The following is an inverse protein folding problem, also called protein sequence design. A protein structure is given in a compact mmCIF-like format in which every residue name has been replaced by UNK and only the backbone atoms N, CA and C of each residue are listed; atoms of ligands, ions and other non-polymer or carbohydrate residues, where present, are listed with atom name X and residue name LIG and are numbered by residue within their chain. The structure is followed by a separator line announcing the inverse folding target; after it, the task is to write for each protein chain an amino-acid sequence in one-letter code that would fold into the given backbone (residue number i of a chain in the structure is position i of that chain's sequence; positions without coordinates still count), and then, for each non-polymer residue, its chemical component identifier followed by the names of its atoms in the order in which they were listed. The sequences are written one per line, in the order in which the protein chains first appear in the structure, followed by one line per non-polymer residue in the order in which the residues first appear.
data_IF_975040840138
#
_entry.id   IF_975040840138
#
_cell.length_a   1.000
_cell.length_b   1.000
_cell.length_c   1.000
_cell.angle_alpha   90.00
_cell.angle_beta   90.00
_cell.angle_gamma   90.00
#
_symmetry.space_group_name_H-M   'P 1'
#
loop_
_entity.id
_entity.type
_entity.pdbx_description
1 polymer ?
#
# COMPACT_ATOMS: atom_id res chain seq x y z
N UNK A 1 -53.66 22.00 10.42
CA UNK A 1 -52.56 22.78 11.18
C UNK A 1 -51.36 21.86 11.72
N UNK A 2 -49.93 21.07 11.23
CA UNK A 2 -49.48 20.67 11.48
C UNK A 2 -48.50 21.28 13.06
N UNK A 3 -48.30 20.81 14.09
CA UNK A 3 -48.67 21.03 15.40
C UNK A 3 -46.86 21.37 15.01
N UNK A 4 -46.32 22.67 15.86
CA UNK A 4 -44.96 23.49 15.69
C UNK A 4 -44.26 22.76 16.94
N UNK A 5 -44.61 21.64 17.46
CA UNK A 5 -43.99 20.97 18.44
C UNK A 5 -42.87 19.84 17.76
N UNK A 6 -44.03 19.67 16.65
CA UNK A 6 -43.59 18.30 15.58
C UNK A 6 -42.42 18.77 14.52
N UNK A 7 -42.59 20.18 13.94
CA UNK A 7 -41.62 20.69 13.31
C UNK A 7 -40.18 20.61 13.95
N UNK A 8 -40.28 21.05 15.42
CA UNK A 8 -38.95 21.48 16.41
C UNK A 8 -38.29 19.89 16.71
N UNK A 9 -39.09 18.62 16.93
CA UNK A 9 -38.60 17.52 17.70
C UNK A 9 -37.82 16.63 15.93
N UNK A 10 -38.74 16.70 14.85
CA UNK A 10 -38.22 16.06 13.62
C UNK A 10 -37.68 16.84 12.81
N UNK A 11 -38.11 18.00 12.16
CA UNK A 11 -37.22 18.89 10.82
C UNK A 11 -35.78 19.45 11.92
N UNK A 12 -36.09 19.63 13.15
CA UNK A 12 -34.55 20.54 13.69
C UNK A 12 -33.46 19.81 13.84
N UNK A 13 -33.56 18.48 14.17
CA UNK A 13 -32.21 17.56 14.21
C UNK A 13 -31.59 17.15 12.62
N UNK A 14 -32.76 17.09 11.78
CA UNK A 14 -32.40 16.75 9.94
C UNK A 14 -31.67 17.52 9.74
N UNK A 15 -32.25 19.36 9.95
CA UNK A 15 -31.40 20.26 9.14
C UNK A 15 -30.16 20.53 9.81
N UNK A 16 -30.03 20.56 11.37
CA UNK A 16 -28.79 20.00 11.77
C UNK A 16 -27.92 19.05 10.96
N UNK A 17 -28.29 17.71 10.77
CA UNK A 17 -27.31 17.13 10.17
C UNK A 17 -26.78 17.58 9.37
N UNK A 18 -27.72 17.74 8.34
CA UNK A 18 -27.07 18.13 6.89
C UNK A 18 -26.77 19.14 7.05
N UNK A 19 -26.18 20.45 7.77
CA UNK A 19 -25.46 21.00 7.81
C UNK A 19 -23.82 20.79 8.23
N UNK A 20 -24.24 20.30 9.34
CA UNK A 20 -23.31 19.77 10.12
C UNK A 20 -22.37 18.70 9.36
N UNK A 21 -22.68 17.78 8.82
CA UNK A 21 -22.79 16.66 7.82
C UNK A 21 -21.74 17.38 6.37
N UNK A 22 -22.31 18.49 5.74
CA UNK A 22 -22.10 19.19 4.42
C UNK A 22 -20.52 19.86 5.63
N UNK A 23 -20.28 20.29 6.12
CA UNK A 23 -19.30 20.86 7.09
C UNK A 23 -17.76 20.36 7.29
N UNK A 24 -18.45 19.13 7.72
CA UNK A 24 -17.38 17.98 7.79
C UNK A 24 -16.79 17.81 6.62
N UNK A 25 -17.95 17.23 5.67
CA UNK A 25 -17.48 17.29 4.73
C UNK A 25 -16.38 17.80 3.89
N UNK A 26 -16.63 19.09 3.59
CA UNK A 26 -15.93 20.08 2.90
C UNK A 26 -14.73 20.29 4.00
N UNK A 27 -14.69 20.63 4.62
CA UNK A 27 -13.32 20.36 5.46
C UNK A 27 -12.75 19.37 5.32
N UNK A 28 -13.35 17.87 4.81
CA UNK A 28 -12.21 16.82 4.51
C UNK A 28 -11.94 17.00 3.46
N UNK A 29 -12.75 17.51 2.15
CA UNK A 29 -12.32 17.40 1.05
C UNK A 29 -11.18 18.52 0.37
N UNK A 30 -11.31 19.76 1.02
CA UNK A 30 -10.55 20.27 0.94
C UNK A 30 -8.98 20.26 1.38
N UNK A 31 -8.58 19.31 2.10
CA UNK A 31 -7.33 19.46 2.69
C UNK A 31 -6.44 18.46 1.51
N UNK A 32 -5.30 18.78 1.19
CA UNK A 32 -4.72 17.96 -0.24
C UNK A 32 -3.61 17.29 0.47
N UNK A 33 -3.43 17.26 2.08
CA UNK A 33 -2.79 16.01 2.96
C UNK A 33 -4.15 15.10 2.81
N UNK A 34 -4.99 14.17 2.09
CA UNK A 34 -5.57 13.63 2.56
C UNK A 34 -4.72 12.24 2.49
N UNK A 35 -3.80 12.08 3.28
CA UNK A 35 -3.34 10.29 3.32
C UNK A 35 -5.06 9.84 3.76
N UNK A 36 -5.48 8.98 2.59
CA UNK A 36 -6.25 7.68 2.94
C UNK A 36 -5.65 7.21 4.51
N UNK A 37 -6.85 7.31 5.26
CA UNK A 37 -6.26 6.56 6.80
C UNK A 37 -6.59 5.18 6.39
N UNK A 38 -5.62 4.59 5.88
CA UNK A 38 -5.37 3.07 5.48
C UNK A 38 -4.59 3.25 6.93
N UNK A 39 -5.09 3.05 7.50
CA UNK A 39 -5.31 2.37 9.02
C UNK A 39 -3.84 2.09 9.15
N UNK A 40 -2.86 3.16 10.00
CA UNK A 40 -1.37 3.04 10.37
C UNK A 40 -1.65 1.89 10.89
N UNK A 41 -1.43 0.90 10.04
CA UNK A 41 -0.51 -0.57 10.62
C UNK A 41 0.78 0.02 11.07
N UNK A 42 1.12 0.16 12.18
CA UNK A 42 2.13 0.16 13.14
C UNK A 42 2.61 -1.10 12.64
N UNK A 43 3.45 -1.59 12.00
CA UNK A 43 3.97 -2.48 11.71
C UNK A 43 5.01 -2.56 12.82
N UNK A 44 5.42 -3.19 13.78
CA UNK A 44 6.25 -3.38 14.65
C UNK A 44 7.43 -4.33 13.74
N UNK A 45 8.41 -3.37 13.57
CA UNK A 45 9.53 -3.20 12.93
C UNK A 45 10.27 -4.83 13.81
N UNK A 46 9.62 -5.87 13.22
CA UNK A 46 10.48 -7.30 13.73
C UNK A 46 11.42 -7.22 12.87
N UNK A 47 13.18 -7.52 13.31
CA UNK A 47 14.06 -7.28 12.74
C UNK A 47 14.46 -8.44 11.66
N UNK A 48 13.87 -8.03 10.54
CA UNK A 48 13.90 -8.96 9.23
C UNK A 48 15.47 -9.85 9.46
N UNK A 49 14.69 -11.11 9.34
CA UNK A 49 15.45 -12.06 9.19
C UNK A 49 15.79 -11.77 7.80
N UNK A 50 16.77 -11.33 7.18
CA UNK A 50 17.62 -10.83 6.17
C UNK A 50 17.23 -12.21 5.09
N UNK A 51 17.15 -13.29 5.28
CA UNK A 51 16.78 -14.87 4.53
C UNK A 51 15.89 -15.36 4.26
N UNK A 52 15.03 -14.91 4.53
CA UNK A 52 13.96 -15.39 4.41
C UNK A 52 13.08 -15.03 3.15
N UNK A 53 13.05 -14.21 3.03
CA UNK A 53 12.53 -13.36 1.30
C UNK A 53 13.74 -12.73 0.39
N UNK A 54 13.47 -12.72 -0.50
CA UNK A 54 14.79 -12.38 -1.29
C UNK A 54 14.10 -11.60 -2.43
N UNK A 55 14.11 -10.18 -3.31
CA UNK A 55 13.89 -9.54 -4.42
C UNK A 55 14.70 -10.43 -5.61
N UNK A 56 14.16 -10.82 -6.77
CA UNK A 56 14.39 -11.20 -7.95
C UNK A 56 14.57 -10.26 -9.01
N UNK A 57 15.17 -9.92 -9.82
CA UNK A 57 15.41 -9.28 -10.79
C UNK A 57 15.39 -7.49 -10.85
N UNK A 58 15.80 -6.97 -9.15
CA UNK A 58 15.98 -5.74 -9.36
C UNK A 58 17.34 -5.41 -9.62
N UNK A 59 17.37 -4.71 -10.41
CA UNK A 59 18.91 -4.02 -11.05
C UNK A 59 18.90 -2.86 -10.40
N UNK A 60 20.77 -2.46 -9.87
CA UNK A 60 20.67 -1.26 -9.44
C UNK A 60 20.87 -0.13 -10.15
N UNK A 61 20.47 -0.19 -11.33
CA UNK A 61 20.24 1.21 -12.27
C UNK A 61 18.61 0.68 -13.57
N UNK A 62 18.18 1.43 -13.51
CA UNK A 62 17.75 1.58 -14.80
C UNK A 62 17.50 2.85 -15.67
N UNK A 63 17.16 2.57 -16.74
CA UNK A 63 17.04 4.19 -17.76
C UNK A 63 15.57 4.27 -17.24
N UNK A 64 15.54 6.14 -17.53
CA UNK A 64 13.98 6.52 -17.68
C UNK A 64 13.03 5.56 -18.89
N UNK A 65 11.99 5.61 -18.59
CA UNK A 65 10.74 4.12 -19.20
C UNK A 65 10.97 2.90 -19.19
N UNK A 66 12.39 2.79 -18.33
CA UNK A 66 12.20 1.04 -18.33
C UNK A 66 11.46 0.58 -17.55
N UNK A 67 11.36 -0.46 -17.47
CA UNK A 67 10.09 -0.86 -16.78
C UNK A 67 10.63 -1.34 -15.65
N UNK A 68 10.95 -1.36 -13.89
CA UNK A 68 11.47 -2.27 -12.65
C UNK A 68 10.31 -3.22 -12.64
N UNK A 69 11.14 -4.75 -13.19
CA UNK A 69 10.46 -5.83 -13.13
C UNK A 69 11.02 -6.64 -11.78
N UNK A 70 10.34 -7.06 -11.34
CA UNK A 70 10.76 -7.93 -9.84
C UNK A 70 9.45 -8.89 -10.11
N UNK A 71 10.84 -9.95 -9.21
CA UNK A 71 9.57 -11.38 -8.70
C UNK A 71 10.24 -11.46 -7.28
N UNK A 72 9.44 -12.01 -6.48
CA UNK A 72 9.82 -12.15 -4.77
C UNK A 72 9.89 -13.44 -4.72
N UNK A 73 10.88 -13.90 -3.89
CA UNK A 73 10.90 -15.48 -3.78
C UNK A 73 11.34 -15.35 -1.81
N UNK A 74 10.54 -16.43 -1.44
CA UNK A 74 10.31 -16.69 -0.01
C UNK A 74 11.02 -18.03 0.20
N UNK A 75 11.61 -18.08 1.45
CA UNK A 75 12.46 -19.34 1.78
C UNK A 75 11.46 -20.29 3.07
N UNK A 76 10.72 -19.04 3.54
CA UNK A 76 10.27 -19.83 4.50
C UNK A 76 8.55 -20.41 4.35
N UNK A 77 8.78 -21.79 5.09
CA UNK A 77 7.62 -22.74 3.91
C UNK A 77 6.32 -22.19 4.80
N UNK A 78 6.35 -21.70 5.93
CA UNK A 78 4.71 -20.84 6.87
C UNK A 78 4.01 -19.63 5.70
N UNK A 79 5.19 -18.98 4.70
CA UNK A 79 4.45 -18.38 3.86
C UNK A 79 3.52 -18.66 2.45
N UNK A 80 3.44 -19.90 2.46
CA UNK A 80 2.64 -20.63 1.09
C UNK A 80 1.49 -20.11 0.34
N UNK A 81 0.74 -19.45 1.41
CA UNK A 81 -0.33 -18.85 0.75
C UNK A 81 -0.24 -17.10 1.62
N UNK A 82 -0.45 -15.96 0.97
CA UNK A 82 -0.84 -14.83 1.44
C UNK A 82 -0.83 -13.75 0.53
N UNK A 83 -0.63 -12.31 1.04
CA UNK A 83 -1.20 -11.22 0.34
C UNK A 83 0.34 -11.12 0.08
N UNK A 84 0.76 -10.12 -1.08
CA UNK A 84 1.85 -9.54 -1.70
C UNK A 84 1.66 -8.14 -1.63
N UNK A 85 2.31 -6.87 -1.34
CA UNK A 85 2.20 -5.43 -1.31
C UNK A 85 3.75 -5.35 -1.78
N UNK A 86 3.97 -4.66 -2.80
CA UNK A 86 5.03 -4.10 -3.20
C UNK A 86 4.89 -1.99 -3.56
N UNK A 87 5.60 -1.44 -2.39
CA UNK A 87 5.60 -0.07 -2.42
C UNK A 87 6.95 0.33 -3.32
N UNK A 88 7.34 1.50 -3.74
CA UNK A 88 7.95 2.25 -4.29
C UNK A 88 8.34 3.63 -3.90
N UNK A 89 9.30 3.98 -2.91
CA UNK A 89 9.70 6.04 -2.58
C UNK A 89 10.42 6.17 -3.44
N UNK A 90 10.36 7.52 -3.66
CA UNK A 90 11.40 8.10 -3.76
C UNK A 90 12.52 8.41 -2.59
N UNK A 91 13.47 8.16 -2.90
CA UNK A 91 14.52 7.93 -1.62
C UNK A 91 14.93 9.40 -0.70
N UNK A 92 14.29 9.84 -1.62
CA UNK A 92 14.53 11.80 -0.96
C UNK A 92 13.88 12.72 -0.58
N UNK A 93 12.30 12.11 -0.99
CA UNK A 93 11.41 12.31 -0.25
C UNK A 93 10.42 11.80 0.64
N UNK A 94 10.91 10.47 0.52
CA UNK A 94 9.84 9.30 1.10
C UNK A 94 8.69 9.02 0.38
N UNK A 95 7.91 9.97 -0.56
CA UNK A 95 6.76 9.77 -1.06
C UNK A 95 6.35 8.54 -2.07
N UNK A 96 5.26 7.79 -1.76
CA UNK A 96 5.05 6.79 -2.51
C UNK A 96 4.54 7.43 -4.26
N UNK A 97 5.54 6.69 -5.43
CA UNK A 97 5.47 6.83 -5.98
C UNK A 97 4.90 5.76 -6.97
N UNK A 98 4.78 4.43 -6.89
CA UNK A 98 3.58 3.40 -7.10
C UNK A 98 3.63 2.34 -6.24
N UNK A 99 2.61 1.93 -5.98
CA UNK A 99 2.61 0.47 -5.60
C UNK A 99 1.38 -0.64 -6.22
N UNK A 100 1.97 -2.17 -6.06
CA UNK A 100 1.48 -2.68 -6.50
C UNK A 100 1.05 -3.73 -5.18
N UNK A 101 -0.58 -4.79 -5.73
CA UNK A 101 -0.68 -5.64 -4.57
C UNK A 101 -0.96 -6.38 -5.18
N UNK A 102 -1.15 -8.08 -4.59
CA UNK A 102 -1.32 -8.81 -5.21
C UNK A 102 -1.95 -9.82 -4.12
N UNK A 103 -3.22 -9.74 -4.37
CA UNK A 103 -4.13 -10.65 -3.28
C UNK A 103 -4.38 -12.53 -3.19
N UNK A 104 -4.46 -13.55 -1.92
CA UNK A 104 -4.56 -14.90 -1.87
C UNK A 104 -3.84 -15.43 -3.23
N UNK A 105 -2.25 -15.33 -3.37
CA UNK A 105 -1.25 -15.86 -3.78
C UNK A 105 -1.18 -17.02 -2.82
N UNK A 106 -1.40 -18.33 -3.69
CA UNK A 106 -1.00 -19.79 -2.84
C UNK A 106 0.28 -20.38 -3.57
N UNK A 107 1.29 -20.39 -3.10
CA UNK A 107 2.16 -20.77 -4.45
C UNK A 107 2.23 -23.19 -3.78
N UNK A 108 1.99 -23.66 -5.18
CA UNK A 108 1.99 -24.90 -4.89
C UNK A 108 3.49 -25.68 -4.80
N UNK A 109 4.02 -25.06 -5.83
CA UNK A 109 5.53 -25.59 -6.37
C UNK A 109 6.67 -24.25 -6.90
N UNK A 110 7.66 -24.21 -5.87
CA UNK A 110 8.23 -22.80 -5.92
C UNK A 110 7.64 -21.30 -5.34
N UNK A 111 8.52 -21.00 -4.66
CA UNK A 111 8.39 -19.91 -3.46
C UNK A 111 8.02 -18.69 -4.27
N UNK A 112 8.22 -18.67 -5.42
CA UNK A 112 7.87 -17.07 -5.95
C UNK A 112 6.84 -16.56 -6.37
N UNK A 113 6.37 -15.09 -5.85
CA UNK A 113 5.09 -14.52 -6.06
C UNK A 113 5.60 -12.97 -7.16
N UNK A 114 4.87 -12.49 -7.41
CA UNK A 114 3.23 -12.79 -7.76
C UNK A 114 3.06 -14.14 -8.28
N UNK A 115 2.39 -15.14 -8.13
CA UNK A 115 1.85 -16.41 -8.92
C UNK A 115 1.63 -15.72 -10.62
N UNK A 116 2.77 -16.47 -11.37
CA UNK A 116 2.01 -16.27 -13.22
C UNK A 116 2.19 -14.77 -13.20
N UNK A 117 2.94 -13.88 -12.23
CA UNK A 117 2.58 -12.05 -12.72
C UNK A 117 4.16 -11.69 -12.71
N UNK A 118 4.41 -10.52 -12.44
CA UNK A 118 5.46 -9.86 -12.12
C UNK A 118 4.93 -8.07 -11.84
N UNK A 119 5.69 -7.91 -10.63
CA UNK A 119 5.50 -6.68 -10.73
C UNK A 119 6.63 -5.82 -11.77
N UNK A 120 5.65 -5.04 -12.30
CA UNK A 120 6.28 -4.31 -13.54
C UNK A 120 5.67 -2.80 -13.53
N UNK A 121 6.68 -1.52 -13.33
CA UNK A 121 6.35 -0.31 -13.38
C UNK A 121 7.53 0.24 -14.08
N UNK A 122 7.08 1.55 -14.47
CA UNK A 122 7.84 2.50 -15.07
C UNK A 122 7.77 3.53 -14.16
N UNK A 123 9.04 3.94 -14.08
CA UNK A 123 9.41 4.99 -13.07
C UNK A 123 10.05 6.56 -14.44
N UNK A 124 9.19 7.78 -14.56
CA UNK A 124 9.86 8.36 -15.46
C UNK A 124 10.54 9.72 -15.43
N UNK A 125 10.91 9.71 -13.65
CA UNK A 125 11.41 10.39 -12.99
C UNK A 125 12.95 9.99 -13.01
N UNK A 126 14.33 10.65 -12.64
CA UNK A 126 15.48 9.86 -12.87
C UNK A 126 15.44 10.58 -10.94
N UNK A 127 16.56 9.88 -10.85
CA UNK A 127 16.21 9.80 -9.42
C UNK A 127 17.11 8.47 -8.40
N UNK A 128 17.34 8.59 -6.94
CA UNK A 128 17.05 7.12 -6.30
C UNK A 128 15.91 6.71 -5.45
N UNK A 129 15.73 5.66 -5.42
CA UNK A 129 14.40 4.34 -4.92
C UNK A 129 14.59 3.91 -4.40
N UNK A 130 13.66 3.72 -3.48
CA UNK A 130 13.37 2.71 -2.42
C UNK A 130 12.35 1.69 -3.11
N UNK A 131 12.71 0.55 -2.98
CA UNK A 131 11.27 -0.70 -2.78
C UNK A 131 11.65 -1.36 -1.45
N UNK A 132 9.91 -1.47 -1.07
CA UNK A 132 9.53 -2.57 -0.08
C UNK A 132 8.75 -3.32 -0.54
N UNK A 133 8.84 -4.42 0.21
CA UNK A 133 8.45 -5.83 -0.21
C UNK A 133 7.68 -6.54 0.75
N UNK A 134 6.43 -6.30 1.33
CA UNK A 134 5.51 -7.26 2.15
C UNK A 134 4.36 -8.21 2.16
N UNK A 135 5.40 -9.43 2.59
CA UNK A 135 4.27 -9.91 2.38
C UNK A 135 3.50 -10.45 3.35
N UNK A 136 2.15 -10.63 3.72
CA UNK A 136 1.48 -11.05 4.66
C UNK A 136 0.56 -12.51 4.56
N UNK A 137 0.93 -13.19 5.31
CA UNK A 137 0.10 -14.60 5.18
C UNK A 137 -1.43 -14.60 6.08
N UNK A 138 -1.98 -15.86 5.66
CA UNK A 138 -3.06 -16.17 6.00
C UNK A 138 -3.38 -16.15 7.45
N UNK A 139 -2.38 -16.38 8.09
CA UNK A 139 -2.61 -16.01 9.72
C UNK A 139 -2.35 -14.75 10.50
N UNK A 140 -2.16 -13.87 9.06
CA UNK A 140 -1.84 -12.34 9.77
C UNK A 140 -0.04 -12.39 10.18
N UNK A 141 0.73 -13.16 10.26
CA UNK A 141 2.18 -12.65 10.20
C UNK A 141 2.65 -12.30 8.87
N UNK A 142 3.70 -11.16 8.74
CA UNK A 142 4.09 -10.60 8.22
C UNK A 142 5.78 -10.69 7.96
N UNK A 143 6.52 -10.77 6.96
CA UNK A 143 7.47 -10.64 6.74
C UNK A 143 8.01 -9.79 5.33
N UNK A 144 8.94 -8.86 5.40
CA UNK A 144 9.08 -7.58 4.60
C UNK A 144 10.77 -7.44 4.36
N UNK A 145 10.82 -7.27 3.28
CA UNK A 145 12.22 -7.08 2.31
C UNK A 145 12.28 -5.95 1.99
N UNK A 146 13.74 -4.98 1.94
CA UNK A 146 13.91 -3.60 0.90
C UNK A 146 14.81 -3.99 0.61
N UNK A 147 14.52 -3.01 -0.94
CA UNK A 147 15.96 -2.76 -2.14
C UNK A 147 15.92 -1.55 -2.33
N UNK A 148 17.16 -1.19 -2.83
CA UNK A 148 17.50 0.08 -3.74
C UNK A 148 17.77 -0.03 -5.26
N UNK A 149 17.56 1.29 -5.59
CA UNK A 149 18.04 1.22 -7.27
C UNK A 149 18.08 3.06 -7.46
N UNK A 150 18.22 3.15 -8.76
CA UNK A 150 18.77 4.65 -9.83
C UNK A 150 18.19 4.42 -10.74
N UNK A 151 17.44 5.73 -11.23
CA UNK A 151 16.70 5.75 -12.74
C UNK A 151 17.39 6.83 -13.29
N UNK A 152 17.91 6.89 -14.13
CA UNK A 152 18.92 7.77 -14.72
C UNK A 152 18.44 8.14 -16.40
#
# INVERSE_FOLDING_TARGET
MVSSKLIVVFVLPVVFSIIFGSAVMADTLQKPDRTLNMWPMTFSWHSSHDSDIEIIGLANQYSVEEPVKIQVKINDSSFTCGDLYITVYASESSDVVTQGGFFNQCVKDGNFFPINDKFSKVITVSGPYKIIVDIVSTDLSNISTTGTFTVK
#
